data_IF_990061637748
#
_entry.id   IF_990061637748
#
_cell.length_a   1.000
_cell.length_b   1.000
_cell.length_c   1.000
_cell.angle_alpha   90.00
_cell.angle_beta   90.00
_cell.angle_gamma   90.00
#
_symmetry.space_group_name_H-M   'P 1'
#
loop_
_entity.id
_entity.type
_entity.pdbx_description
1 polymer ?
#
# COMPACT_ATOMS: atom_id res chain seq x y z
N UNK A 1 -6.67 2.45 1.37
CA UNK A 1 -5.40 2.11 2.31
C UNK A 1 -4.76 2.77 2.03
N UNK A 2 -3.96 3.06 2.90
CA UNK A 2 -2.56 3.52 2.35
C UNK A 2 -1.47 2.95 3.26
N UNK A 3 -0.26 2.91 2.47
CA UNK A 3 1.12 2.00 3.15
C UNK A 3 2.24 2.98 2.66
N UNK A 4 2.73 3.38 3.65
CA UNK A 4 3.76 4.66 3.41
C UNK A 4 5.03 4.11 4.10
N UNK A 5 6.21 4.74 3.22
CA UNK A 5 7.59 4.58 3.72
C UNK A 5 8.26 5.59 3.61
N UNK A 6 8.79 6.08 4.44
CA UNK A 6 9.67 7.14 4.93
C UNK A 6 10.29 7.63 6.08
N UNK A 7 11.01 8.16 6.57
CA UNK A 7 11.38 8.61 7.88
C UNK A 7 10.18 8.54 8.72
N UNK A 8 9.98 8.12 9.67
CA UNK A 8 9.10 7.98 10.41
C UNK A 8 8.14 8.90 11.08
N UNK A 9 8.57 10.47 11.43
CA UNK A 9 8.02 11.75 11.16
C UNK A 9 7.50 12.31 9.94
N UNK A 10 8.35 12.28 9.47
CA UNK A 10 7.41 12.70 7.81
C UNK A 10 6.65 11.95 6.97
N UNK A 11 6.98 10.22 7.32
CA UNK A 11 5.73 9.52 6.22
C UNK A 11 4.29 9.63 7.58
N UNK A 12 4.46 9.71 9.24
CA UNK A 12 3.09 9.88 9.98
C UNK A 12 2.32 10.97 9.40
N UNK A 13 3.37 12.20 9.45
CA UNK A 13 2.64 13.21 9.17
C UNK A 13 1.95 13.70 7.71
N UNK A 14 2.93 12.90 7.05
CA UNK A 14 1.83 12.93 5.62
C UNK A 14 0.75 11.88 5.54
N UNK A 15 0.64 11.03 6.30
CA UNK A 15 -0.52 10.18 6.25
C UNK A 15 -1.62 10.40 6.73
N UNK A 16 -1.28 11.51 7.97
CA UNK A 16 -2.53 12.17 8.84
C UNK A 16 -2.87 13.42 8.07
N UNK A 17 -1.68 14.14 7.20
CA UNK A 17 -2.63 15.19 6.39
C UNK A 17 -3.48 14.56 4.82
N UNK A 18 -2.85 14.03 4.63
CA UNK A 18 -3.81 13.27 3.31
C UNK A 18 -4.62 12.55 3.89
N UNK A 19 -4.28 11.86 4.86
CA UNK A 19 -6.21 11.57 5.30
C UNK A 19 -7.43 12.36 6.42
N UNK A 20 -6.67 13.51 6.37
CA UNK A 20 -7.44 14.37 6.92
C UNK A 20 -8.04 15.26 5.77
N UNK A 21 -7.60 15.71 4.85
CA UNK A 21 -7.92 16.13 4.05
C UNK A 21 -9.00 15.45 2.92
N UNK A 22 -8.71 14.26 2.83
CA UNK A 22 -9.78 13.14 2.10
C UNK A 22 -11.21 12.80 2.91
N UNK A 23 -11.08 13.12 4.46
CA UNK A 23 -12.09 13.23 5.50
C UNK A 23 -12.23 14.25 5.21
N UNK A 24 -12.28 15.33 5.14
CA UNK A 24 -12.64 16.81 4.93
C UNK A 24 -13.43 17.18 4.09
N UNK A 25 -12.96 16.38 2.42
CA UNK A 25 -13.26 17.05 1.30
C UNK A 25 -14.61 15.82 1.30
N UNK A 26 -15.14 14.69 2.16
CA UNK A 26 -16.26 13.95 2.50
C UNK A 26 -17.30 14.52 2.79
N UNK A 27 -16.71 15.30 4.26
CA UNK A 27 -17.24 16.11 5.00
C UNK A 27 -18.09 17.00 3.81
N UNK A 28 -17.43 17.81 3.02
CA UNK A 28 -17.81 19.15 2.76
C UNK A 28 -18.34 19.26 1.69
N UNK A 29 -18.24 18.55 0.67
CA UNK A 29 -18.98 17.85 -0.72
C UNK A 29 -19.97 16.68 -0.59
N UNK A 30 -20.14 15.28 0.45
CA UNK A 30 -21.32 14.65 0.54
C UNK A 30 -20.79 13.69 -0.33
N UNK A 31 -19.41 13.45 -0.78
CA UNK A 31 -19.41 11.89 -1.48
C UNK A 31 -17.88 11.85 -1.38
N UNK A 32 -17.80 10.48 -1.77
CA UNK A 32 -16.41 10.27 -1.35
C UNK A 32 -15.32 10.69 -2.62
N UNK A 33 -14.12 10.74 -2.54
CA UNK A 33 -12.96 11.07 -3.95
C UNK A 33 -13.08 9.91 -4.14
N UNK A 34 -13.21 10.25 -5.69
CA UNK A 34 -12.23 8.86 -6.75
C UNK A 34 -10.99 8.86 -6.24
N UNK A 35 -10.52 7.50 -6.48
CA UNK A 35 -9.31 7.19 -6.22
C UNK A 35 -8.60 7.98 -7.27
N UNK A 36 -8.53 8.50 -8.14
CA UNK A 36 -7.77 8.88 -9.36
C UNK A 36 -7.10 10.52 -8.83
N UNK A 37 -8.55 10.83 -8.31
CA UNK A 37 -8.10 12.69 -7.64
C UNK A 37 -7.62 12.60 -6.14
N UNK A 38 -7.71 11.22 -5.85
CA UNK A 38 -6.86 11.02 -4.40
C UNK A 38 -5.08 10.54 -4.46
N UNK A 39 -5.15 9.96 -5.79
CA UNK A 39 -3.59 9.54 -6.45
C UNK A 39 -3.01 10.98 -6.66
N UNK A 40 -3.97 11.75 -7.57
CA UNK A 40 -3.50 13.17 -8.14
C UNK A 40 -2.79 13.86 -7.01
N UNK A 41 -3.90 14.20 -5.94
CA UNK A 41 -4.02 15.27 -4.98
C UNK A 41 -2.73 14.84 -4.11
N UNK A 42 -2.44 13.83 -3.95
CA UNK A 42 -0.89 12.75 -3.00
C UNK A 42 0.04 13.36 -4.25
N UNK A 43 0.63 12.89 -5.21
CA UNK A 43 1.20 13.10 -5.98
C UNK A 43 1.28 14.73 -6.66
N UNK A 44 0.44 15.54 -6.44
CA UNK A 44 0.69 16.81 -6.29
C UNK A 44 1.38 17.87 -5.22
N UNK A 45 1.23 17.58 -4.06
CA UNK A 45 1.82 17.90 -3.04
C UNK A 45 2.92 17.12 -2.76
N UNK A 46 3.56 15.88 -3.05
CA UNK A 46 4.88 15.52 -3.16
C UNK A 46 5.96 16.45 -4.07
N UNK A 47 5.21 16.49 -5.57
CA UNK A 47 5.89 17.39 -6.36
C UNK A 47 6.29 18.87 -5.66
N UNK A 48 4.99 19.35 -5.22
CA UNK A 48 4.96 20.88 -4.38
C UNK A 48 6.54 20.92 -3.43
N UNK A 49 6.43 19.70 -2.39
CA UNK A 49 7.77 19.60 -1.97
C UNK A 49 8.84 19.85 -2.60
N UNK A 50 9.00 18.98 -3.54
CA UNK A 50 10.37 18.72 -4.02
C UNK A 50 10.65 19.89 -4.69
N UNK A 51 9.96 20.91 -5.44
CA UNK A 51 9.61 22.15 -6.17
C UNK A 51 9.82 23.44 -5.24
N UNK A 52 9.53 22.93 -3.88
CA UNK A 52 9.79 24.11 -2.85
C UNK A 52 11.48 23.54 -1.84
N UNK A 53 12.07 22.97 -2.56
CA UNK A 53 13.17 22.13 -1.96
C UNK A 53 13.11 21.59 -0.32
N UNK A 54 11.65 21.60 0.17
CA UNK A 54 11.94 20.81 1.15
C UNK A 54 12.00 18.98 1.16
N UNK A 55 13.02 18.80 2.01
CA UNK A 55 12.80 17.67 2.20
C UNK A 55 12.28 16.57 2.84
N UNK A 56 11.36 16.48 1.81
CA UNK A 56 9.78 15.05 2.26
C UNK A 56 10.76 13.87 1.39
N UNK A 57 11.25 13.00 2.49
CA UNK A 57 11.60 11.57 1.59
C UNK A 57 10.17 10.88 1.85
N UNK A 58 9.13 10.69 1.24
CA UNK A 58 8.28 9.78 1.77
C UNK A 58 7.44 8.90 0.34
N UNK A 59 7.58 7.50 0.19
CA UNK A 59 6.66 6.70 -1.11
C UNK A 59 5.74 6.22 -0.28
N UNK A 60 5.00 6.35 -1.29
CA UNK A 60 3.31 5.20 -0.18
C UNK A 60 3.13 3.86 -1.80
N UNK A 61 2.28 3.52 -1.07
CA UNK A 61 1.35 2.33 -1.86
C UNK A 61 -0.37 2.76 -1.63
N UNK A 62 -0.84 3.58 -2.44
CA UNK A 62 -2.75 3.67 -2.63
C UNK A 62 -3.29 2.63 -2.83
N UNK A 63 -4.02 1.36 -1.60
CA UNK A 63 -4.56 0.62 -2.24
C UNK A 63 -6.46 1.29 -2.05
N UNK A 64 -6.66 1.37 -3.08
CA UNK A 64 -8.11 1.85 -3.17
C UNK A 64 -9.40 0.88 -4.02
N UNK A 65 -10.45 0.81 -3.94
CA UNK A 65 -11.94 0.43 -4.36
C UNK A 65 -12.87 1.17 -4.72
N UNK A 66 -13.12 1.46 -6.01
CA UNK A 66 -13.74 2.49 -6.76
C UNK A 66 -14.93 1.47 -7.64
N UNK A 67 -16.37 1.78 -7.05
CA UNK A 67 -17.51 0.79 -7.32
C UNK A 67 -17.59 1.05 -8.65
N UNK A 68 -17.31 1.95 -9.91
CA UNK A 68 -17.38 1.80 -11.17
C UNK A 68 -16.14 1.10 -11.87
N UNK A 69 -14.92 1.42 -11.17
CA UNK A 69 -13.69 0.53 -11.58
C UNK A 69 -13.11 -0.46 -11.23
N UNK A 70 -14.01 -0.67 -10.35
CA UNK A 70 -13.12 -1.75 -9.48
C UNK A 70 -12.11 -1.32 -8.60
N UNK A 71 -10.86 -2.58 -8.03
CA UNK A 71 -9.71 -2.12 -7.46
C UNK A 71 -8.58 -1.91 -8.33
N UNK A 72 -7.86 -0.67 -7.63
CA UNK A 72 -6.73 0.04 -8.12
C UNK A 72 -5.99 0.40 -7.24
N UNK A 73 -4.67 -0.17 -7.45
CA UNK A 73 -3.10 0.04 -6.58
C UNK A 73 -2.40 0.81 -7.09
N UNK A 74 -1.87 2.01 -6.67
CA UNK A 74 -1.07 2.74 -7.31
C UNK A 74 -0.08 3.20 -6.33
N UNK A 75 0.98 2.88 -7.01
CA UNK A 75 2.49 3.33 -6.62
C UNK A 75 2.44 4.78 -6.79
N UNK A 76 3.65 5.29 -5.91
CA UNK A 76 3.75 6.54 -5.61
C UNK A 76 5.36 7.13 -4.84
N UNK A 77 6.11 6.96 -5.66
CA UNK A 77 7.38 7.64 -5.43
C UNK A 77 7.62 8.90 -4.58
N UNK A 78 8.87 8.83 -3.92
CA UNK A 78 9.07 10.18 -3.42
C UNK A 78 9.20 11.42 -4.35
N UNK A 79 9.55 11.02 -5.60
CA UNK A 79 9.77 12.18 -6.29
C UNK A 79 8.11 12.53 -6.81
N UNK A 80 6.65 11.30 -6.33
CA UNK A 80 5.76 12.27 -6.96
C UNK A 80 5.23 11.55 -8.32
N UNK A 81 6.15 10.38 -8.68
CA UNK A 81 5.93 9.75 -9.78
C UNK A 81 4.97 8.76 -9.17
N UNK A 82 3.69 8.96 -10.04
CA UNK A 82 2.34 7.81 -9.86
C UNK A 82 2.43 6.87 -10.81
N UNK A 83 2.23 5.39 -10.84
CA UNK A 83 1.44 4.71 -11.49
C UNK A 83 0.52 3.28 -11.38
N UNK A 84 -0.06 3.59 -11.76
CA UNK A 84 -1.20 1.99 -11.39
C UNK A 84 -1.08 0.64 -11.71
N UNK A 85 -0.42 -0.07 -11.10
CA UNK A 85 -0.02 -1.59 -11.13
C UNK A 85 -0.98 -2.74 -9.98
N UNK A 86 -0.82 -3.61 -10.91
CA UNK A 86 -1.87 -4.66 -10.01
C UNK A 86 -0.99 -5.27 -9.15
N UNK A 87 -0.19 -5.71 -8.63
CA UNK A 87 0.94 -5.94 -7.80
C UNK A 87 2.10 -4.89 -7.32
N UNK A 88 2.33 -4.08 -6.18
CA UNK A 88 3.74 -3.48 -5.69
C UNK A 88 3.87 -3.55 -4.29
N UNK A 89 5.02 -3.25 -3.96
CA UNK A 89 5.41 -3.02 -2.79
C UNK A 89 6.42 -2.02 -2.58
N UNK A 90 6.84 -1.46 -0.98
CA UNK A 90 8.24 -0.68 -0.88
C UNK A 90 9.08 -1.72 -0.07
N UNK A 91 10.18 -0.45 -0.10
CA UNK A 91 11.57 -1.45 0.37
C UNK A 91 11.93 -2.60 -0.04
N UNK A 92 13.20 -3.22 0.80
CA UNK A 92 13.98 -4.39 -0.12
C UNK A 92 12.70 -5.46 0.19
N UNK A 93 11.78 -5.94 0.99
CA UNK A 93 10.90 -7.00 0.63
C UNK A 93 10.37 -6.38 -0.58
N UNK A 94 10.13 -5.98 -1.36
CA UNK A 94 9.45 -5.67 -2.69
C UNK A 94 10.47 -6.33 -3.92
N UNK A 95 11.61 -6.17 -3.41
CA UNK A 95 12.30 -6.20 -4.76
C UNK A 95 12.68 -8.27 -4.57
N UNK A 96 12.91 -8.68 -3.30
CA UNK A 96 12.37 -10.20 -3.22
C UNK A 96 11.34 -11.16 -3.70
N UNK A 97 10.41 -10.68 -3.35
CA UNK A 97 8.79 -10.85 -3.65
C UNK A 97 8.34 -10.36 -5.12
N UNK A 98 9.23 -9.53 -5.71
CA UNK A 98 8.67 -9.51 -7.17
C UNK A 98 8.52 -10.35 -8.02
N UNK A 99 9.66 -10.97 -7.52
CA UNK A 99 9.59 -12.64 -8.90
C UNK A 99 9.13 -13.19 -8.88
N UNK A 100 8.61 -13.48 -7.41
CA UNK A 100 7.07 -14.50 -6.89
C UNK A 100 5.90 -14.15 -7.48
N UNK A 101 5.67 -12.08 -7.35
CA UNK A 101 4.91 -11.93 -7.82
C UNK A 101 4.45 -11.97 -9.39
N UNK A 102 5.59 -11.51 -9.83
CA UNK A 102 5.64 -12.00 -11.47
C UNK A 102 5.28 -13.40 -12.12
N UNK A 103 5.94 -14.33 -11.32
CA UNK A 103 5.23 -15.73 -11.75
C UNK A 103 4.11 -16.74 -10.86
N UNK A 104 2.84 -16.08 -10.20
CA UNK A 104 2.34 -16.36 -9.71
C UNK A 104 0.77 -15.57 -9.81
N UNK A 105 1.30 -14.30 -10.45
CA UNK A 105 -0.11 -12.87 -10.13
C UNK A 105 -0.94 -13.91 -11.77
N UNK A 106 -2.29 -13.63 -11.34
CA UNK A 106 -2.88 -14.16 -12.95
C UNK A 106 -4.03 -13.11 -12.11
N UNK A 107 -4.86 -12.51 -14.15
CA UNK A 107 -5.59 -12.45 -13.57
C UNK A 107 -7.08 -13.06 -13.50
N UNK A 108 -8.10 -12.66 -12.20
CA UNK A 108 -9.22 -13.47 -11.88
C UNK A 108 -8.38 -14.54 -10.30
N UNK A 109 -7.39 -13.98 -9.75
CA UNK A 109 -6.98 -14.72 -8.63
C UNK A 109 -7.93 -14.77 -7.23
N UNK A 110 -8.29 -16.08 -6.57
CA UNK A 110 -8.95 -15.48 -5.47
C UNK A 110 -8.27 -15.26 -4.46
N UNK A 111 -9.02 -14.82 -3.42
CA UNK A 111 -8.55 -13.94 -1.92
C UNK A 111 -7.51 -15.13 -1.36
N UNK A 112 -8.30 -16.44 -1.19
CA UNK A 112 -7.25 -17.66 -0.86
C UNK A 112 -5.08 -17.50 -1.82
N UNK A 113 -5.91 -17.64 -2.63
CA UNK A 113 -4.96 -17.68 -4.51
C UNK A 113 -3.95 -16.75 -3.64
N UNK A 114 -4.50 -15.50 -3.63
CA UNK A 114 -3.41 -14.21 -3.15
C UNK A 114 -2.85 -14.07 -1.84
N UNK A 115 -3.17 -14.81 -0.66
CA UNK A 115 -3.26 -15.46 0.78
C UNK A 115 -1.98 -16.36 0.20
N UNK A 116 -2.19 -17.14 -0.56
CA UNK A 116 -1.07 -18.34 -0.55
C UNK A 116 0.09 -17.61 -1.23
N UNK A 117 0.20 -16.61 -2.36
CA UNK A 117 0.98 -15.80 -2.73
C UNK A 117 2.04 -14.87 -1.71
N UNK A 118 1.27 -14.19 -0.93
CA UNK A 118 1.61 -13.54 0.33
C UNK A 118 2.26 -14.88 1.48
N UNK A 119 1.93 -15.66 1.58
CA UNK A 119 2.49 -16.77 2.32
C UNK A 119 4.20 -17.41 2.01
N UNK A 120 4.34 -17.20 0.89
CA UNK A 120 5.45 -17.72 -0.39
C UNK A 120 6.58 -16.36 -0.01
N UNK A 121 5.45 -15.28 -0.27
CA UNK A 121 6.51 -14.20 -0.07
C UNK A 121 7.06 -13.57 1.51
N UNK A 122 6.20 -13.71 2.40
CA UNK A 122 6.83 -14.15 3.54
C UNK A 122 7.98 -15.28 3.79
N UNK A 123 7.38 -15.92 3.67
CA UNK A 123 8.69 -17.04 4.10
C UNK A 123 10.32 -16.83 3.00
N UNK A 124 10.36 -16.37 1.80
CA UNK A 124 11.57 -15.75 1.04
C UNK A 124 11.90 -14.58 1.63
N UNK A 125 11.05 -13.95 2.63
CA UNK A 125 11.71 -12.70 2.84
C UNK A 125 12.38 -13.12 4.59
N UNK A 126 12.32 -14.21 5.09
CA UNK A 126 12.26 -14.79 6.34
C UNK A 126 13.66 -15.11 6.19
N UNK A 127 13.84 -16.14 5.09
CA UNK A 127 14.93 -17.11 4.56
C UNK A 127 16.18 -15.72 4.05
N UNK A 128 16.07 -15.20 3.52
CA UNK A 128 16.55 -14.15 2.61
C UNK A 128 17.28 -13.33 3.34
N UNK A 129 16.27 -12.18 4.18
CA UNK A 129 16.74 -11.06 5.16
C UNK A 129 17.46 -11.85 6.32
N UNK A 130 18.59 -10.88 7.03
CA UNK A 130 19.34 -11.83 7.77
C UNK A 130 18.44 -10.95 8.87
N UNK A 131 17.68 -9.71 8.83
CA UNK A 131 16.59 -9.07 9.89
C UNK A 131 15.36 -9.93 9.81
N UNK A 132 15.27 -11.00 10.82
CA UNK A 132 14.00 -11.35 11.30
C UNK A 132 12.72 -10.33 11.41
N UNK A 133 12.28 -10.01 9.72
CA UNK A 133 10.46 -10.01 10.31
C UNK A 133 9.59 -10.82 11.11
N UNK A 134 9.15 -10.42 12.02
CA UNK A 134 8.47 -11.85 12.84
C UNK A 134 6.73 -10.62 12.58
N UNK A 135 6.78 -9.76 11.98
CA UNK A 135 4.99 -9.53 12.29
C UNK A 135 4.85 -8.79 10.83
N UNK A 136 3.64 -9.82 10.31
CA UNK A 136 2.98 -9.07 8.93
C UNK A 136 1.77 -9.13 8.68
N UNK A 137 1.34 -7.58 8.56
CA UNK A 137 -0.10 -7.67 8.71
C UNK A 137 -0.56 -7.64 7.28
N UNK A 138 -1.56 -8.36 6.92
CA UNK A 138 -2.31 -7.94 6.09
C UNK A 138 -3.93 -7.63 5.55
N UNK A 139 -4.10 -6.78 4.80
CA UNK A 139 -5.80 -6.49 4.87
C UNK A 139 -5.89 -6.42 3.24
N UNK A 140 -7.47 -6.75 3.19
CA UNK A 140 -8.22 -7.10 2.26
C UNK A 140 -8.76 -5.29 1.98
N UNK A 141 -8.89 -5.04 0.72
CA UNK A 141 -9.43 -3.48 0.14
C UNK A 141 -10.82 -5.02 -0.49
N UNK A 142 -11.85 -4.16 -0.27
CA UNK A 142 -12.74 -4.85 -1.48
C UNK A 142 -14.05 -4.15 -1.32
N UNK A 143 -15.06 -3.81 -2.15
CA UNK A 143 -16.52 -3.60 -2.17
C UNK A 143 -17.10 -2.90 -0.75
N UNK A 144 -16.91 -3.70 0.26
CA UNK A 144 -17.42 -4.01 1.47
C UNK A 144 -16.76 -2.73 3.10
N UNK A 145 -15.44 -2.61 1.95
CA UNK A 145 -14.49 -1.80 2.62
C UNK A 145 -13.06 -2.41 3.13
N UNK A 146 -12.40 -2.04 4.07
CA UNK A 146 -10.58 -2.77 4.30
C UNK A 146 -11.30 -4.00 5.57
N UNK A 147 -10.84 -5.17 5.40
CA UNK A 147 -10.62 -6.35 6.64
C UNK A 147 -9.31 -6.50 6.92
N UNK A 148 -8.87 -6.45 8.14
CA UNK A 148 -7.73 -7.24 8.56
C UNK A 148 -7.83 -8.98 8.01
N UNK A 149 -6.90 -9.58 7.72
CA UNK A 149 -6.90 -10.70 7.29
C UNK A 149 -6.09 -11.47 8.74
N UNK A 150 -6.37 -12.94 8.73
CA UNK A 150 -5.15 -13.88 9.72
C UNK A 150 -3.75 -13.35 9.54
N UNK A 151 -2.81 -13.39 10.52
CA UNK A 151 -1.74 -12.73 10.60
C UNK A 151 -0.91 -14.11 9.77
N UNK A 152 -0.35 -13.72 8.72
CA UNK A 152 1.10 -14.73 8.53
C UNK A 152 2.68 -14.99 9.05
N UNK A 153 1.85 -15.67 9.96
CA UNK A 153 3.03 -15.82 10.63
C UNK A 153 2.82 -15.84 12.28
N UNK A 154 3.21 -16.82 13.30
CA UNK A 154 2.72 -17.14 14.84
C UNK A 154 3.42 -15.79 15.22
N UNK A 155 2.15 -15.63 16.16
CA UNK A 155 2.02 -14.84 17.57
C UNK A 155 2.17 -13.19 17.37
N UNK A 156 0.77 -12.98 17.51
CA UNK A 156 0.82 -10.98 17.60
C UNK A 156 1.52 -10.63 18.83
N UNK A 157 2.71 -9.87 18.64
CA UNK A 157 3.05 -8.54 19.72
C UNK A 157 3.56 -7.29 19.02
N UNK A 158 2.77 -6.18 19.54
CA UNK A 158 2.05 -5.09 18.59
C UNK A 158 3.56 -4.49 18.99
N UNK A 159 4.34 -3.77 17.07
CA UNK A 159 4.76 -2.56 17.04
C UNK A 159 5.30 -2.87 15.75
N UNK A 160 4.51 -1.31 14.91
CA UNK A 160 5.22 -1.18 13.40
C UNK A 160 6.47 -1.50 13.28
N UNK A 161 6.47 -2.13 12.00
CA UNK A 161 7.53 -2.30 10.89
C UNK A 161 6.57 -2.90 9.56
N UNK A 162 6.38 -1.86 8.94
CA UNK A 162 5.23 -1.33 7.73
C UNK A 162 5.96 -1.87 6.49
N UNK A 163 6.42 -3.01 5.58
CA UNK A 163 6.13 -3.50 4.50
C UNK A 163 5.18 -3.57 3.85
N UNK A 164 4.32 -2.74 3.21
CA UNK A 164 2.89 -2.87 2.59
C UNK A 164 3.16 -3.73 1.01
N UNK A 165 3.03 -5.09 1.19
CA UNK A 165 2.87 -5.73 0.01
C UNK A 165 1.64 -6.33 0.10
N UNK A 166 1.15 -5.82 -1.29
CA UNK A 166 -0.61 -5.74 -1.40
C UNK A 166 -0.84 -5.98 -3.00
N UNK A 167 -1.13 -7.55 -3.62
CA UNK A 167 -1.79 -7.99 -4.76
C UNK A 167 -2.77 -7.56 -4.94
N UNK A 168 -3.37 -7.01 -5.57
CA UNK A 168 -5.06 -7.22 -5.76
C UNK A 168 -5.03 -8.13 -6.10
N UNK A 169 -6.19 -8.49 -5.88
CA UNK A 169 -7.21 -9.85 -6.43
C UNK A 169 -8.74 -8.95 -7.02
N UNK A 170 -8.92 -9.24 -7.71
CA UNK A 170 -10.13 -8.62 -8.58
C UNK A 170 -11.27 -9.77 -8.08
N UNK A 171 -12.62 -9.18 -7.83
CA UNK A 171 -13.55 -10.25 -7.14
C UNK A 171 -14.60 -10.24 -8.41
#
# INVERSE_FOLDING_TARGET
>A
MMGVIGNDGDAMHFTDFISTHISLYEIKNGYPMETQTVVHFTRHHLLANVASKVKYMVAMLLACFDPKRGPNLCFIDAHGASQSLNYSGHGIGHTICMSIFHMLWKPGLTIEGGQSIIRKCVAEIQNRLIVNLRHFEVYLVDKDGIRKLDSVGGKQVDLINQECIVPITRA
#
